data_IF_058148596864
#
_entry.id   IF_058148596864
#
_cell.length_a   1.000
_cell.length_b   1.000
_cell.length_c   1.000
_cell.angle_alpha   90.00
_cell.angle_beta   90.00
_cell.angle_gamma   90.00
#
_symmetry.space_group_name_H-M   'P 1'
#
loop_
_entity.id
_entity.type
_entity.pdbx_description
1 polymer ?
#
# COMPACT_ATOMS: atom_id res chain seq x y z
N UNK A 1 -13.39 15.85 46.21
CA UNK A 1 -12.60 14.86 45.88
C UNK A 1 -12.14 14.86 44.68
N UNK A 2 -11.38 15.74 43.76
CA UNK A 2 -11.07 16.31 42.37
C UNK A 2 -10.53 14.61 41.64
N UNK A 3 -11.44 13.95 40.86
CA UNK A 3 -11.75 12.65 40.04
C UNK A 3 -10.44 13.63 38.86
N UNK A 4 -9.31 13.36 38.90
CA UNK A 4 -8.13 13.21 38.28
C UNK A 4 -9.16 12.21 37.09
N UNK A 5 -9.48 12.74 36.11
CA UNK A 5 -9.45 11.62 34.65
C UNK A 5 -8.42 11.11 34.25
N UNK A 6 -8.38 10.11 33.96
CA UNK A 6 -7.25 9.14 34.28
C UNK A 6 -7.04 9.06 32.44
N UNK A 7 -5.96 9.40 31.97
CA UNK A 7 -5.48 9.68 30.63
C UNK A 7 -5.60 7.59 30.08
N UNK A 8 -6.28 7.53 29.24
CA UNK A 8 -6.50 6.58 28.60
C UNK A 8 -5.06 6.12 27.59
N UNK A 9 -4.87 4.67 27.25
CA UNK A 9 -3.74 4.59 26.82
C UNK A 9 -4.26 4.67 25.44
N UNK A 10 -5.34 4.87 24.67
CA UNK A 10 -5.54 5.85 23.36
C UNK A 10 -5.30 7.15 23.36
N UNK A 11 -5.44 7.63 24.51
CA UNK A 11 -5.20 8.68 24.29
C UNK A 11 -3.62 9.29 24.09
N UNK A 12 -2.83 8.60 25.38
CA UNK A 12 -1.34 8.58 25.28
C UNK A 12 -1.09 8.04 23.91
N UNK A 13 -1.30 6.97 23.20
CA UNK A 13 -0.84 6.54 21.75
C UNK A 13 -1.40 7.80 20.70
N UNK A 14 -2.42 8.56 20.81
CA UNK A 14 -2.72 9.64 19.96
C UNK A 14 -1.65 10.90 20.35
N UNK A 15 -1.47 10.96 21.55
CA UNK A 15 -0.60 11.98 21.48
C UNK A 15 0.63 11.69 21.25
N UNK A 16 0.98 10.81 21.60
CA UNK A 16 2.63 9.99 20.88
C UNK A 16 2.62 10.20 19.33
N UNK A 17 1.91 9.56 18.73
CA UNK A 17 1.87 9.87 17.10
C UNK A 17 1.72 11.39 16.76
N UNK A 18 0.92 12.64 17.59
CA UNK A 18 0.86 13.66 17.03
C UNK A 18 1.74 14.65 16.90
N UNK A 19 2.52 14.50 18.37
CA UNK A 19 3.39 15.23 18.85
C UNK A 19 4.84 15.13 19.08
N UNK A 20 4.97 13.63 19.07
CA UNK A 20 6.95 13.08 19.10
C UNK A 20 6.73 12.68 17.63
N UNK A 21 8.38 13.06 17.33
CA UNK A 21 8.97 12.09 15.84
C UNK A 21 9.59 10.79 16.64
N UNK A 22 10.01 9.97 15.35
CA UNK A 22 10.43 8.45 15.99
C UNK A 22 12.03 8.76 16.36
N UNK A 23 12.69 9.59 16.26
CA UNK A 23 13.87 10.08 17.29
C UNK A 23 13.96 10.03 18.81
N UNK A 24 12.16 11.11 19.06
CA UNK A 24 11.84 11.47 20.05
C UNK A 24 11.15 10.07 21.19
N UNK A 25 10.75 9.16 20.26
CA UNK A 25 10.07 8.02 20.88
C UNK A 25 11.08 7.30 21.17
N UNK A 26 12.54 7.13 20.30
CA UNK A 26 13.51 6.00 21.11
C UNK A 26 14.47 6.69 22.12
N UNK A 27 13.98 8.40 21.99
CA UNK A 27 15.24 9.02 23.16
C UNK A 27 14.10 8.89 24.95
N UNK A 28 12.52 8.90 24.43
CA UNK A 28 12.14 8.67 25.78
C UNK A 28 11.76 7.35 26.11
N UNK A 29 11.80 5.94 25.54
CA UNK A 29 11.53 4.79 25.39
C UNK A 29 13.22 4.37 26.17
N UNK A 30 14.17 5.06 25.77
CA UNK A 30 15.63 5.43 26.23
C UNK A 30 15.82 5.56 27.72
N UNK A 31 15.36 6.86 27.83
CA UNK A 31 14.95 7.42 29.82
C UNK A 31 14.24 6.42 30.17
N UNK A 32 12.97 5.26 30.10
CA UNK A 32 13.07 4.72 30.45
C UNK A 32 13.25 3.27 30.74
N UNK A 33 14.18 2.90 30.12
CA UNK A 33 15.18 1.60 29.53
C UNK A 33 13.75 0.54 29.13
N UNK A 34 13.46 0.98 28.26
CA UNK A 34 12.24 0.18 27.50
C UNK A 34 13.05 0.24 25.61
N UNK A 35 13.48 -1.33 25.73
CA UNK A 35 14.41 -1.91 24.21
C UNK A 35 13.09 -1.41 23.44
N UNK A 36 13.46 -0.33 22.64
CA UNK A 36 12.48 0.58 21.67
C UNK A 36 12.39 -0.64 20.66
N UNK A 37 13.45 -0.76 19.83
CA UNK A 37 13.86 -1.22 18.78
C UNK A 37 12.93 -2.83 18.81
N UNK A 38 13.06 -3.38 20.14
CA UNK A 38 12.53 -4.80 20.57
C UNK A 38 11.05 -4.89 20.33
N UNK A 39 10.67 -3.55 20.33
CA UNK A 39 8.66 -3.27 20.20
C UNK A 39 8.21 -3.93 19.34
N UNK A 40 7.15 -4.45 19.38
CA UNK A 40 6.32 -4.81 17.95
C UNK A 40 5.53 -4.07 17.21
N UNK A 41 5.93 -4.20 15.74
CA UNK A 41 4.96 -2.89 15.08
C UNK A 41 5.77 -2.59 13.74
N UNK A 42 5.69 -2.89 12.59
CA UNK A 42 5.47 -3.07 11.02
C UNK A 42 5.75 -1.17 11.30
N UNK A 43 5.13 -0.37 11.13
CA UNK A 43 4.36 0.96 11.23
C UNK A 43 4.83 1.81 12.40
N UNK A 44 5.37 3.05 12.56
CA UNK A 44 5.38 4.07 13.52
C UNK A 44 4.17 3.85 14.70
N UNK A 45 3.26 4.08 13.97
CA UNK A 45 1.75 3.85 15.08
C UNK A 45 1.62 2.35 15.59
N UNK A 46 1.88 1.41 15.06
CA UNK A 46 2.07 -0.06 16.13
C UNK A 46 2.93 0.03 16.52
N UNK A 47 4.11 0.33 16.60
CA UNK A 47 5.25 0.50 17.45
C UNK A 47 5.50 1.77 18.58
N UNK A 48 4.40 2.72 18.68
CA UNK A 48 3.91 3.22 19.45
C UNK A 48 2.46 2.72 20.23
N UNK A 49 1.94 2.10 19.81
CA UNK A 49 0.61 0.93 20.72
C UNK A 49 1.63 0.34 21.54
N UNK A 50 2.33 -0.58 20.86
CA UNK A 50 3.34 -1.63 21.77
C UNK A 50 4.31 -0.81 22.51
N UNK A 51 4.89 0.04 22.63
CA UNK A 51 5.52 0.74 23.54
C UNK A 51 4.31 1.46 24.33
N UNK A 52 2.75 2.17 24.06
CA UNK A 52 2.07 1.98 25.23
C UNK A 52 1.90 0.99 25.93
N UNK A 53 1.53 -0.58 25.35
CA UNK A 53 1.37 -1.66 25.90
C UNK A 53 2.69 -2.12 26.45
N UNK A 54 3.59 -2.33 26.12
CA UNK A 54 4.65 -2.66 27.33
C UNK A 54 4.82 -1.58 28.18
N UNK A 55 4.50 -0.06 28.74
CA UNK A 55 4.24 0.25 29.87
C UNK A 55 3.33 -0.28 30.49
N UNK A 56 2.08 -0.42 30.06
CA UNK A 56 1.18 -1.21 30.99
C UNK A 56 1.85 -2.22 31.30
N UNK A 57 2.26 -3.17 30.61
CA UNK A 57 2.86 -4.33 30.84
C UNK A 57 3.18 -4.80 31.97
N UNK A 58 4.91 -3.75 32.04
CA UNK A 58 5.25 -3.28 33.07
C UNK A 58 5.56 -2.99 34.54
N UNK A 59 4.14 -2.24 34.54
CA UNK A 59 3.65 -1.19 35.30
C UNK A 59 4.56 0.27 35.40
N UNK A 60 4.83 0.80 34.28
CA UNK A 60 5.80 2.18 33.94
C UNK A 60 4.86 3.23 33.48
N UNK A 61 3.54 2.68 32.94
CA UNK A 61 2.36 3.22 32.41
C UNK A 61 2.59 5.31 32.88
N UNK A 62 2.42 5.07 34.08
CA UNK A 62 2.20 6.45 34.79
C UNK A 62 3.50 7.21 34.75
N UNK A 63 4.27 6.40 34.79
CA UNK A 63 5.87 7.33 34.29
C UNK A 63 6.04 7.38 32.71
N UNK A 64 5.47 7.05 31.94
CA UNK A 64 5.40 7.29 30.71
C UNK A 64 4.41 8.54 30.24
N UNK A 65 3.08 8.92 30.95
CA UNK A 65 2.13 9.91 31.28
C UNK A 65 2.93 11.21 31.27
N UNK A 66 3.52 10.80 32.34
CA UNK A 66 4.23 11.77 33.56
C UNK A 66 5.70 12.41 32.58
N UNK A 67 6.54 11.44 31.80
CA UNK A 67 7.70 11.86 31.06
C UNK A 67 6.55 12.82 29.21
N UNK A 68 5.54 12.32 28.98
CA UNK A 68 4.70 12.96 27.92
C UNK A 68 4.75 14.26 28.60
N UNK A 69 3.84 14.43 29.83
CA UNK A 69 3.31 15.61 30.11
C UNK A 69 4.49 16.91 30.58
N UNK A 70 6.24 16.32 30.94
CA UNK A 70 6.74 16.69 31.00
C UNK A 70 7.82 17.57 30.12
N UNK A 71 8.04 16.71 29.12
CA UNK A 71 8.05 16.97 27.55
C UNK A 71 7.05 18.02 26.54
N UNK A 72 6.26 18.35 26.96
CA UNK A 72 4.84 18.65 25.74
C UNK A 72 3.81 19.32 27.26
N UNK A 73 4.08 20.37 27.94
CA UNK A 73 3.19 20.56 28.87
C UNK A 73 1.77 21.16 28.50
N UNK A 74 2.10 21.74 27.15
CA UNK A 74 0.73 21.93 26.53
C UNK A 74 -0.42 21.07 25.48
N UNK A 75 0.11 20.09 25.96
CA UNK A 75 -0.81 18.83 25.25
C UNK A 75 -2.13 19.10 26.22
N UNK A 76 -3.70 19.03 25.56
CA UNK A 76 -5.02 19.16 25.63
C UNK A 76 -5.30 17.72 25.55
N UNK A 77 -4.91 17.24 26.44
CA UNK A 77 -5.83 15.29 26.94
C UNK A 77 -7.22 15.19 26.89
N UNK A 78 -8.33 16.40 26.72
CA UNK A 78 -9.66 16.25 26.78
C UNK A 78 -9.74 16.08 25.31
N UNK A 79 -9.00 17.15 24.62
CA UNK A 79 -9.40 16.82 22.98
C UNK A 79 -9.85 15.58 22.55
N UNK A 80 -8.92 14.56 23.04
CA UNK A 80 -8.69 13.08 22.68
C UNK A 80 -9.81 12.24 23.43
N UNK A 81 -10.61 12.90 23.95
CA UNK A 81 -12.08 12.04 24.79
C UNK A 81 -13.40 12.53 23.89
N UNK A 82 -13.28 13.35 22.58
CA UNK A 82 -14.81 13.89 22.54
C UNK A 82 -14.87 13.34 20.62
N UNK A 83 -14.30 11.98 19.91
CA UNK A 83 -14.55 11.65 19.14
C UNK A 83 -15.17 10.57 18.71
N UNK A 84 -15.90 10.15 20.25
CA UNK A 84 -17.17 8.79 20.15
C UNK A 84 -18.47 8.92 20.16
N UNK A 85 -19.20 10.64 19.77
CA UNK A 85 -20.79 10.10 19.71
C UNK A 85 -21.45 11.00 18.28
N UNK A 86 -21.22 10.13 17.33
CA UNK A 86 -22.79 10.29 16.14
C UNK A 86 -22.80 9.21 14.91
N UNK A 87 -23.04 7.89 15.73
CA UNK A 87 -23.50 7.00 14.68
C UNK A 87 -24.63 7.02 14.78
N UNK A 88 -25.00 7.61 13.02
CA UNK A 88 -26.61 6.93 12.60
C UNK A 88 -26.24 6.25 11.45
N UNK A 89 -27.30 5.49 12.39
CA UNK A 89 -28.08 3.85 11.32
C UNK A 89 -29.05 4.90 9.68
N UNK A 90 -29.13 3.71 9.19
CA UNK A 90 -29.47 4.19 7.60
C UNK A 90 -31.15 4.19 7.72
N UNK A 91 -31.56 5.06 7.50
CA UNK A 91 -33.12 5.26 7.24
C UNK A 91 -33.41 4.68 4.99
N UNK A 92 -33.91 3.56 5.09
CA UNK A 92 -34.31 3.34 3.55
C UNK A 92 -34.87 3.89 2.34
N UNK A 93 -34.27 3.90 1.17
CA UNK A 93 -35.34 3.65 0.21
C UNK A 93 -36.42 4.73 -0.55
N UNK A 94 -36.37 4.68 -2.19
CA UNK A 94 -37.10 4.40 -3.19
C UNK A 94 -37.79 6.33 -3.31
N UNK A 95 -37.11 6.97 -4.31
CA UNK A 95 -37.72 7.09 -5.59
C UNK A 95 -36.92 8.13 -6.42
N UNK A 96 -36.27 7.90 -7.56
CA UNK A 96 -36.33 7.99 -8.78
C UNK A 96 -35.51 7.40 -9.75
N UNK A 97 -35.76 6.11 -9.89
CA UNK A 97 -35.17 5.26 -11.37
C UNK A 97 -36.19 5.82 -12.17
N UNK A 98 -36.30 6.81 -12.99
CA UNK A 98 -36.22 7.01 -14.27
C UNK A 98 -36.05 8.29 -15.53
N UNK A 99 -35.54 8.45 -16.65
CA UNK A 99 -35.54 9.00 -17.27
C UNK A 99 -34.39 10.12 -16.94
N UNK A 100 -33.42 10.74 -18.20
CA UNK A 100 -33.60 10.37 -19.36
C UNK A 100 -31.94 10.16 -20.00
N UNK A 101 -31.64 9.37 -20.52
CA UNK A 101 -30.60 9.52 -21.61
C UNK A 101 -30.85 10.58 -22.54
N UNK A 102 -30.71 11.18 -22.80
CA UNK A 102 -30.05 11.94 -24.19
C UNK A 102 -28.85 12.77 -24.53
N UNK A 103 -28.26 11.75 -25.82
CA UNK A 103 -27.50 12.50 -26.17
C UNK A 103 -27.32 13.81 -26.82
N UNK A 104 -26.37 14.77 -26.73
CA UNK A 104 -26.30 15.88 -27.62
C UNK A 104 -24.08 16.40 -27.31
N UNK A 105 -23.44 15.79 -28.00
CA UNK A 105 -22.06 15.73 -28.95
C UNK A 105 -22.40 17.44 -29.36
N UNK A 106 -21.87 18.17 -28.86
CA UNK A 106 -20.69 19.52 -29.50
C UNK A 106 -19.75 19.93 -29.11
N UNK A 107 -18.51 19.86 -29.99
CA UNK A 107 -17.03 20.44 -30.08
C UNK A 107 -17.64 21.66 -29.75
N UNK A 108 -16.81 22.30 -29.13
CA UNK A 108 -15.90 23.75 -29.34
C UNK A 108 -14.70 24.50 -27.94
N UNK A 109 -13.84 24.60 -28.57
CA UNK A 109 -12.69 25.75 -27.58
C UNK A 109 -12.38 25.62 -26.42
N UNK A 110 -10.84 25.38 -26.30
CA UNK A 110 -10.31 25.37 -25.23
C UNK A 110 -10.40 27.25 -25.49
N UNK A 111 -10.88 28.09 -24.91
CA UNK A 111 -10.14 29.22 -23.88
C UNK A 111 -9.78 29.01 -22.62
N UNK A 112 -8.22 29.75 -22.44
CA UNK A 112 -7.40 29.81 -20.98
C UNK A 112 -8.18 31.30 -19.94
N UNK A 113 -8.77 30.43 -18.85
CA UNK A 113 -8.82 31.94 -18.11
C UNK A 113 -8.73 30.72 -16.69
N UNK A 114 -7.50 31.01 -16.55
CA UNK A 114 -7.08 30.80 -14.16
C UNK A 114 -7.88 31.92 -13.69
N UNK A 115 -8.78 31.60 -13.33
CA UNK A 115 -9.00 32.07 -12.05
C UNK A 115 -9.33 31.40 -11.04
N UNK A 116 -7.86 31.80 -9.85
CA UNK A 116 -7.46 30.73 -8.90
C UNK A 116 -8.71 31.42 -8.35
N UNK A 117 -9.33 30.27 -7.84
CA UNK A 117 -10.66 30.13 -6.28
C UNK A 117 -10.14 28.90 -5.96
N UNK A 118 -9.10 29.13 -4.91
CA UNK A 118 -9.33 27.93 -3.49
C UNK A 118 -10.57 27.40 -3.35
N UNK A 119 -10.49 26.07 -2.92
CA UNK A 119 -11.72 25.44 -2.84
C UNK A 119 -12.46 26.12 -1.40
N UNK A 120 -13.48 26.58 -1.44
CA UNK A 120 -13.56 26.91 0.07
C UNK A 120 -14.36 26.46 0.96
N UNK A 121 -13.91 25.64 1.90
CA UNK A 121 -14.44 24.60 2.73
C UNK A 121 -14.24 22.97 2.60
N UNK A 122 -13.23 22.25 3.53
CA UNK A 122 -13.11 20.86 3.31
C UNK A 122 -14.36 20.26 3.12
N UNK A 123 -15.63 20.36 3.23
CA UNK A 123 -16.63 19.56 3.00
C UNK A 123 -17.02 19.80 1.33
N UNK A 124 -16.32 20.64 0.65
CA UNK A 124 -16.49 21.44 -0.55
C UNK A 124 -15.49 20.02 -1.71
N UNK A 125 -14.66 20.56 -1.08
CA UNK A 125 -13.43 19.52 -1.49
C UNK A 125 -13.81 17.80 -1.18
N UNK A 126 -14.34 17.43 -0.39
CA UNK A 126 -14.80 15.80 -0.40
C UNK A 126 -16.01 15.96 -1.31
N UNK A 127 -17.00 16.19 -1.77
CA UNK A 127 -18.09 16.73 -2.68
C UNK A 127 -17.19 16.47 -3.40
N UNK A 128 -16.23 17.09 -4.10
CA UNK A 128 -15.83 17.14 -5.41
C UNK A 128 -14.96 16.07 -5.83
N UNK A 129 -14.64 15.61 -4.50
CA UNK A 129 -13.72 13.93 -4.68
C UNK A 129 -14.35 12.77 -4.98
N UNK A 130 -15.17 12.57 -4.18
CA UNK A 130 -16.32 11.66 -3.97
C UNK A 130 -16.97 11.30 -5.12
N UNK A 131 -17.32 12.99 -5.87
CA UNK A 131 -17.99 12.92 -7.26
C UNK A 131 -16.65 12.39 -8.23
N UNK A 132 -15.31 12.71 -8.32
CA UNK A 132 -14.72 11.77 -9.30
C UNK A 132 -14.08 10.46 -8.84
N UNK A 133 -14.51 10.32 -7.41
CA UNK A 133 -14.14 8.98 -7.00
C UNK A 133 -15.49 8.15 -7.45
N UNK A 134 -17.11 8.40 -7.86
CA UNK A 134 -18.00 7.47 -7.87
C UNK A 134 -18.06 7.58 -9.88
N UNK A 135 -17.39 8.64 -10.57
CA UNK A 135 -16.98 8.34 -11.79
C UNK A 135 -16.26 7.21 -11.98
N UNK A 136 -14.66 7.49 -11.09
CA UNK A 136 -13.74 6.65 -11.46
C UNK A 136 -14.68 4.76 -11.11
N UNK A 137 -15.34 5.10 -9.69
CA UNK A 137 -15.74 3.21 -10.09
C UNK A 137 -16.85 2.92 -11.23
N UNK A 138 -17.54 3.65 -11.48
CA UNK A 138 -18.39 3.12 -12.48
C UNK A 138 -17.48 2.83 -14.14
N UNK A 139 -16.84 3.79 -14.42
CA UNK A 139 -15.79 3.52 -15.84
C UNK A 139 -14.81 2.04 -15.19
N UNK A 140 -14.43 2.31 -14.35
CA UNK A 140 -13.40 0.85 -13.99
C UNK A 140 -14.13 -0.64 -14.00
N UNK A 141 -15.30 -0.54 -13.66
CA UNK A 141 -16.59 -1.69 -13.74
C UNK A 141 -16.58 -2.22 -14.90
N UNK A 142 -16.93 -1.65 -15.93
CA UNK A 142 -16.73 -1.81 -17.73
C UNK A 142 -15.25 -2.32 -18.04
N UNK A 143 -14.11 -1.55 -17.66
CA UNK A 143 -12.97 -2.12 -17.69
C UNK A 143 -12.01 -3.34 -17.20
N UNK A 144 -13.06 -3.72 -16.07
CA UNK A 144 -12.01 -4.89 -15.24
C UNK A 144 -12.08 -6.65 -15.94
N UNK A 145 -12.37 -6.45 -17.16
CA UNK A 145 -12.05 -7.87 -17.77
C UNK A 145 -11.09 -7.66 -18.55
N UNK A 146 -9.82 -8.33 -17.66
CA UNK A 146 -8.36 -8.61 -18.74
C UNK A 146 -7.13 -7.74 -18.91
N UNK A 147 -6.39 -7.55 -18.15
CA UNK A 147 -5.07 -6.51 -18.10
C UNK A 147 -4.70 -6.75 -19.75
N UNK A 148 -4.81 -5.59 -20.40
CA UNK A 148 -4.57 -5.15 -21.32
C UNK A 148 -5.14 -4.31 -22.02
N UNK A 149 -5.19 -2.65 -21.20
CA UNK A 149 -5.14 -1.51 -21.73
C UNK A 149 -4.49 -0.85 -22.90
N UNK A 150 -5.51 -0.63 -24.01
CA UNK A 150 -4.57 -0.25 -24.99
C UNK A 150 -3.96 0.98 -24.56
N UNK A 151 -3.02 1.83 -25.84
CA UNK A 151 -2.73 3.22 -25.42
C UNK A 151 -3.70 4.39 -25.03
N UNK A 152 -4.94 4.49 -25.54
CA UNK A 152 -5.67 5.39 -25.23
C UNK A 152 -6.89 5.33 -23.90
N UNK A 153 -7.06 3.96 -23.31
CA UNK A 153 -7.45 3.58 -22.45
C UNK A 153 -6.24 3.65 -21.18
N UNK A 154 -4.93 3.47 -21.13
CA UNK A 154 -4.17 3.79 -20.46
C UNK A 154 -4.13 5.65 -20.32
N UNK A 155 -4.28 5.94 -21.32
CA UNK A 155 -3.97 7.66 -21.41
C UNK A 155 -5.71 8.20 -21.24
N UNK A 156 -6.41 7.66 -20.49
CA UNK A 156 -7.61 8.12 -19.64
C UNK A 156 -7.69 7.73 -18.37
N UNK A 157 -7.06 6.74 -17.95
CA UNK A 157 -6.77 6.43 -16.74
C UNK A 157 -5.81 7.11 -16.26
N UNK A 158 -4.79 7.77 -16.78
CA UNK A 158 -3.69 8.64 -16.88
C UNK A 158 -4.48 9.78 -16.26
N UNK A 159 -4.98 11.04 -17.43
CA UNK A 159 -5.92 11.52 -17.00
C UNK A 159 -6.88 11.69 -15.71
N UNK A 160 -7.33 10.66 -15.40
CA UNK A 160 -8.41 10.62 -14.00
C UNK A 160 -7.60 10.24 -13.10
N UNK A 161 -6.49 9.81 -12.67
CA UNK A 161 -5.25 9.55 -11.76
C UNK A 161 -4.75 10.83 -11.42
N UNK A 162 -4.19 11.33 -12.84
CA UNK A 162 -3.28 12.75 -12.29
C UNK A 162 -3.89 13.59 -11.81
N UNK A 163 -5.28 14.12 -11.28
CA UNK A 163 -5.89 14.99 -10.54
C UNK A 163 -6.22 14.36 -9.40
N UNK A 164 -5.93 13.18 -9.08
CA UNK A 164 -6.32 12.11 -7.98
C UNK A 164 -5.03 12.46 -6.38
N UNK A 165 -5.23 13.18 -5.61
CA UNK A 165 -3.95 13.50 -4.49
C UNK A 165 -3.65 12.00 -3.89
N UNK A 166 -3.21 10.98 -4.16
CA UNK A 166 -2.63 10.49 -3.23
C UNK A 166 -2.25 10.72 -1.84
N UNK A 167 -1.52 11.67 -1.68
CA UNK A 167 -0.62 12.41 -0.73
C UNK A 167 -2.09 13.34 0.14
N UNK A 168 -3.23 13.40 -0.22
CA UNK A 168 -4.49 13.83 0.34
C UNK A 168 -5.37 12.41 1.15
N UNK A 169 -5.08 11.34 0.02
CA UNK A 169 -5.42 10.08 0.49
C UNK A 169 -5.01 9.53 1.90
N UNK A 170 -3.41 9.73 1.76
CA UNK A 170 -2.87 9.11 3.00
C UNK A 170 -3.39 9.98 4.07
N UNK A 171 -3.16 11.75 3.99
CA UNK A 171 -3.64 12.44 5.07
C UNK A 171 -4.86 11.90 5.50
N UNK A 172 -5.81 11.55 5.06
CA UNK A 172 -6.81 11.68 5.38
C UNK A 172 -7.05 10.59 5.74
N UNK A 173 -6.94 9.08 5.47
CA UNK A 173 -6.35 7.75 6.09
C UNK A 173 -5.97 7.82 7.11
N UNK A 174 -4.76 8.53 7.55
CA UNK A 174 -3.72 8.95 8.68
C UNK A 174 -5.20 9.64 10.10
N UNK A 175 -6.14 10.54 9.68
CA UNK A 175 -6.67 11.16 10.32
C UNK A 175 -7.92 10.55 10.97
N UNK A 176 -8.28 9.46 9.88
CA UNK A 176 -9.81 9.16 9.69
C UNK A 176 -10.51 7.92 9.49
N UNK A 177 -11.41 7.31 10.61
CA UNK A 177 -11.11 5.85 10.72
C UNK A 177 -13.14 5.83 9.71
N UNK A 178 -12.78 5.82 8.57
CA UNK A 178 -14.09 5.74 8.05
C UNK A 178 -14.04 4.67 6.63
N UNK A 179 -14.87 4.13 6.71
CA UNK A 179 -14.92 2.45 5.64
C UNK A 179 -15.25 2.90 4.21
N UNK A 180 -16.05 3.76 4.08
CA UNK A 180 -16.17 4.11 2.97
C UNK A 180 -14.75 5.32 2.43
N UNK A 181 -13.86 5.78 3.17
CA UNK A 181 -12.62 6.44 2.76
C UNK A 181 -11.92 5.34 2.45
N UNK A 182 -11.99 3.99 3.45
CA UNK A 182 -10.91 2.88 3.25
C UNK A 182 -11.45 2.46 1.80
N UNK A 183 -12.43 1.57 1.38
CA UNK A 183 -13.03 1.31 0.47
C UNK A 183 -12.52 2.11 -0.71
N UNK A 184 -12.57 3.27 -0.85
CA UNK A 184 -12.38 3.75 -2.04
C UNK A 184 -10.79 4.08 -2.26
N UNK A 185 -9.91 4.11 -0.72
CA UNK A 185 -8.88 3.88 -1.15
C UNK A 185 -7.99 2.44 -1.56
N UNK A 186 -8.60 1.86 -1.18
CA UNK A 186 -8.36 0.54 -1.59
C UNK A 186 -8.36 0.14 -2.88
N UNK A 187 -9.69 0.79 -3.78
CA UNK A 187 -9.89 0.83 -5.33
C UNK A 187 -8.73 2.21 -6.17
N UNK A 188 -8.87 3.38 -5.33
CA UNK A 188 -7.46 3.82 -6.09
C UNK A 188 -5.77 3.17 -6.01
N UNK A 189 -5.89 2.39 -4.84
CA UNK A 189 -4.48 2.01 -4.72
C UNK A 189 -4.29 0.39 -6.07
N UNK A 190 -5.56 -0.35 -6.14
CA UNK A 190 -5.57 -1.50 -6.89
C UNK A 190 -5.76 -0.17 -7.90
N UNK A 191 -6.35 0.54 -8.65
CA UNK A 191 -5.95 0.91 -10.15
C UNK A 191 -5.03 1.93 -10.73
N UNK A 192 -4.23 2.17 -9.10
CA UNK A 192 -2.67 2.90 -9.42
C UNK A 192 -1.95 1.11 -9.69
N UNK A 193 -2.13 0.20 -9.15
CA UNK A 193 -1.86 -1.13 -9.08
C UNK A 193 -1.43 -1.43 -10.83
N UNK A 194 -2.63 -1.52 -11.31
CA UNK A 194 -3.00 -2.16 -12.71
C UNK A 194 -2.51 -1.40 -13.92
N UNK A 195 -2.66 -0.15 -13.39
CA UNK A 195 -1.84 1.23 -14.49
C UNK A 195 -0.30 1.42 -14.24
N UNK A 196 0.37 0.79 -13.47
CA UNK A 196 1.46 0.11 -13.32
C UNK A 196 1.74 -0.87 -13.76
N UNK A 197 0.83 -2.02 -13.59
CA UNK A 197 1.37 -2.92 -14.69
C UNK A 197 1.08 -2.99 -16.26
N UNK A 198 0.08 -2.50 -17.02
CA UNK A 198 -0.18 -1.93 -17.81
C UNK A 198 1.56 -0.94 -18.83
N UNK A 199 1.78 -0.02 -17.75
CA UNK A 199 2.68 1.17 -18.28
C UNK A 199 3.92 0.12 -18.30
N UNK A 200 4.14 -0.88 -17.62
CA UNK A 200 5.57 -1.76 -17.22
C UNK A 200 5.10 -2.72 -18.93
N UNK A 201 4.46 -3.37 -19.06
CA UNK A 201 3.51 -4.00 -20.51
C UNK A 201 4.21 -3.07 -21.60
N UNK A 202 3.85 -1.80 -21.87
CA UNK A 202 4.00 -1.22 -23.00
C UNK A 202 5.63 -0.40 -23.04
N UNK A 203 6.35 -1.05 -22.25
CA UNK A 203 7.73 -0.42 -21.80
C UNK A 203 7.98 0.75 -21.40
N UNK A 204 7.27 1.32 -20.78
CA UNK A 204 7.04 2.60 -19.57
C UNK A 204 7.36 2.30 -18.29
N UNK A 205 8.79 1.61 -17.96
CA UNK A 205 8.89 1.55 -16.58
C UNK A 205 8.97 2.10 -16.06
N UNK A 206 9.89 3.37 -15.57
CA UNK A 206 9.82 4.47 -14.67
C UNK A 206 8.12 4.87 -14.67
N UNK A 207 7.46 5.15 -15.75
CA UNK A 207 5.93 5.41 -15.33
C UNK A 207 5.38 4.64 -13.84
N UNK A 208 5.24 3.36 -14.90
CA UNK A 208 5.01 2.07 -14.12
C UNK A 208 5.37 2.02 -12.50
N UNK A 209 6.57 2.21 -12.15
CA UNK A 209 7.31 2.49 -10.72
C UNK A 209 6.51 3.53 -10.12
N UNK A 210 6.17 4.90 -10.72
CA UNK A 210 5.64 5.74 -9.69
C UNK A 210 4.12 5.60 -9.64
N UNK A 211 2.98 4.72 -10.50
CA UNK A 211 1.86 4.39 -10.30
C UNK A 211 2.37 3.42 -9.24
N UNK A 212 2.91 2.12 -8.99
CA UNK A 212 3.74 1.12 -8.21
C UNK A 212 3.63 1.66 -6.62
N UNK A 213 4.15 2.89 -6.91
CA UNK A 213 4.81 3.60 -5.53
C UNK A 213 4.00 4.61 -4.87
N UNK A 214 2.64 4.98 -5.70
CA UNK A 214 1.35 5.39 -5.40
C UNK A 214 0.84 4.34 -4.45
N UNK A 215 0.38 3.28 -5.05
CA UNK A 215 -0.58 2.14 -4.90
C UNK A 215 0.25 1.60 -3.28
N UNK A 216 1.22 1.11 -3.43
CA UNK A 216 2.16 0.74 -2.13
C UNK A 216 2.00 2.13 -1.30
N UNK A 217 2.17 3.26 -1.28
CA UNK A 217 2.05 4.53 -0.32
C UNK A 217 0.71 3.95 0.79
N UNK A 218 -0.52 4.07 -0.39
CA UNK A 218 -1.87 3.36 -0.21
C UNK A 218 -2.12 2.14 0.70
N UNK A 219 -1.88 0.82 -0.15
CA UNK A 219 -1.72 -0.58 0.80
C UNK A 219 -1.40 -0.53 1.91
N UNK A 220 -0.01 0.34 2.57
CA UNK A 220 0.74 0.12 3.80
C UNK A 220 -0.41 1.00 4.90
N UNK A 221 -1.36 1.90 4.14
CA UNK A 221 -2.13 2.26 5.58
C UNK A 221 -3.10 1.26 5.65
N UNK A 222 -3.83 0.84 4.48
CA UNK A 222 -4.90 -0.26 4.59
C UNK A 222 -4.73 -1.55 5.59
N UNK A 223 -3.08 -2.05 5.73
CA UNK A 223 -2.54 -2.90 6.29
C UNK A 223 -2.95 -4.36 5.37
N UNK A 224 -3.35 -3.90 4.33
CA UNK A 224 -3.51 -4.87 3.32
C UNK A 224 -2.23 -5.70 2.82
N UNK A 225 -2.17 -6.60 3.54
CA UNK A 225 -0.47 -7.31 3.27
C UNK A 225 0.32 -8.15 1.83
N UNK A 226 -1.19 -8.73 1.30
CA UNK A 226 -1.36 -9.82 0.43
C UNK A 226 -0.86 -8.70 -1.17
N UNK A 227 -2.01 -8.19 -1.02
CA UNK A 227 -1.91 -6.47 -1.90
C UNK A 227 -0.45 -5.77 -1.64
N UNK A 228 0.17 -5.48 -0.92
CA UNK A 228 1.13 -4.85 -0.75
C UNK A 228 1.91 -5.63 -1.13
N UNK A 229 2.12 -7.22 -0.97
CA UNK A 229 3.45 -8.42 -1.75
C UNK A 229 2.93 -8.26 -2.86
N UNK A 230 1.60 -8.24 -3.49
CA UNK A 230 1.54 -7.79 -4.95
C UNK A 230 2.55 -6.65 -5.69
N UNK A 231 1.97 -5.93 -5.62
CA UNK A 231 3.04 -4.49 -5.48
C UNK A 231 4.16 -4.60 -5.78
N UNK A 232 5.02 -4.54 -4.69
CA UNK A 232 6.33 -5.18 -4.65
C UNK A 232 6.93 -5.94 -5.62
N UNK A 233 6.05 -7.40 -5.47
CA UNK A 233 6.98 -8.12 -6.46
C UNK A 233 6.18 -7.57 -7.90
N UNK A 234 5.73 -6.80 -8.62
CA UNK A 234 5.78 -6.16 -9.62
C UNK A 234 6.93 -4.91 -9.99
N UNK A 235 7.06 -4.35 -8.86
CA UNK A 235 8.48 -3.63 -8.29
C UNK A 235 9.41 -4.26 -9.08
N UNK A 236 9.83 -5.60 -8.39
CA UNK A 236 11.23 -6.44 -8.31
C UNK A 236 10.81 -7.10 -9.83
N UNK A 237 9.95 -7.44 -10.80
CA UNK A 237 9.76 -7.76 -11.85
C UNK A 237 10.41 -6.22 -12.75
N UNK A 238 9.80 -5.04 -12.27
CA UNK A 238 10.13 -4.23 -13.38
C UNK A 238 11.79 -3.64 -13.27
N UNK A 239 12.33 -3.43 -11.83
CA UNK A 239 13.64 -3.49 -12.04
C UNK A 239 14.48 -4.64 -12.72
N UNK A 240 13.49 -6.34 -12.94
CA UNK A 240 14.80 -7.40 -13.70
C UNK A 240 14.67 -6.60 -15.15
N UNK A 241 13.31 -6.44 -15.42
CA UNK A 241 13.27 -5.83 -16.79
C UNK A 241 14.27 -4.63 -17.12
N UNK A 242 14.33 -3.88 -16.56
CA UNK A 242 15.60 -2.76 -16.71
C UNK A 242 16.70 -3.42 -16.39
N UNK A 243 16.98 -4.78 -16.10
CA UNK A 243 18.23 -4.75 -15.79
C UNK A 243 19.10 -4.43 -14.82
N UNK A 244 18.30 -3.96 -13.94
CA UNK A 244 18.68 -3.72 -12.36
C UNK A 244 18.43 -5.09 -11.25
N UNK A 245 19.35 -5.91 -11.18
CA UNK A 245 18.96 -6.76 -11.24
C UNK A 245 18.83 -7.35 -9.50
N UNK A 246 20.14 -5.72 -8.62
CA UNK A 246 20.12 -6.46 -7.59
C UNK A 246 18.94 -5.44 -7.11
N UNK A 247 18.31 -4.61 -7.53
CA UNK A 247 17.35 -4.51 -6.89
C UNK A 247 15.72 -4.95 -6.87
N UNK A 248 15.88 -5.86 -8.51
CA UNK A 248 15.02 -6.84 -8.12
C UNK A 248 14.70 -8.12 -7.12
N UNK A 249 16.31 -8.53 -6.61
CA UNK A 249 16.46 -8.98 -6.20
C UNK A 249 16.16 -8.94 -3.94
N UNK A 250 16.03 -7.09 -4.26
CA UNK A 250 15.89 -6.87 -2.68
C UNK A 250 14.09 -7.20 -2.85
N UNK A 251 13.84 -6.37 -3.76
CA UNK A 251 12.11 -6.44 -4.05
C UNK A 251 11.56 -7.59 -3.79
N UNK A 252 11.90 -8.53 -4.79
CA UNK A 252 11.37 -10.32 -4.53
C UNK A 252 11.26 -10.73 -3.43
N UNK A 253 12.45 -10.52 -2.76
CA UNK A 253 13.00 -10.93 -1.05
C UNK A 253 11.46 -9.88 -0.19
N UNK A 254 11.40 -8.69 -0.56
CA UNK A 254 10.67 -8.13 0.15
C UNK A 254 9.39 -8.74 0.27
N UNK A 255 8.89 -8.89 -1.24
CA UNK A 255 7.16 -9.89 -1.15
C UNK A 255 7.16 -10.77 -0.48
N UNK A 256 8.36 -11.60 -1.07
CA UNK A 256 8.49 -13.04 0.17
C UNK A 256 8.17 -12.98 1.19
N UNK A 257 8.62 -12.16 1.77
CA UNK A 257 8.48 -12.05 3.04
C UNK A 257 7.44 -11.65 3.71
N UNK A 258 6.19 -11.06 2.83
CA UNK A 258 4.98 -11.05 3.03
C UNK A 258 4.41 -11.90 2.95
N UNK A 259 4.03 -12.64 1.66
CA UNK A 259 4.00 -13.73 1.37
C UNK A 259 3.93 -14.74 2.45
N UNK A 260 5.19 -14.89 3.38
CA UNK A 260 5.63 -16.02 4.05
C UNK A 260 4.24 -15.75 5.12
N UNK A 261 4.53 -14.30 5.81
CA UNK A 261 3.34 -13.53 6.88
C UNK A 261 2.25 -14.21 6.56
N UNK A 262 1.14 -14.30 5.20
CA UNK A 262 -0.03 -14.07 4.91
C UNK A 262 -0.23 -15.33 4.63
N UNK A 263 0.52 -16.57 4.60
CA UNK A 263 0.99 -17.66 4.23
C UNK A 263 0.48 -17.85 2.58
N UNK A 264 0.69 -17.28 2.05
CA UNK A 264 0.14 -16.96 0.37
C UNK A 264 1.68 -18.04 -0.35
N UNK A 265 1.22 -19.44 -0.68
CA UNK A 265 2.06 -20.49 -1.32
C UNK A 265 2.26 -20.15 -2.42
N UNK A 266 1.22 -19.69 -3.03
CA UNK A 266 1.05 -19.37 -5.05
C UNK A 266 2.58 -17.70 -5.02
N UNK A 267 2.21 -16.89 -4.33
CA UNK A 267 3.03 -15.72 -4.22
C UNK A 267 4.50 -16.12 -3.89
N UNK A 268 4.92 -17.08 -2.82
CA UNK A 268 5.75 -17.53 -2.44
C UNK A 268 6.74 -18.66 -3.95
N UNK A 269 5.98 -18.99 -3.95
CA UNK A 269 6.51 -20.21 -5.70
C UNK A 269 6.89 -18.88 -6.57
N UNK A 270 6.30 -17.74 -6.40
CA UNK A 270 6.74 -17.05 -7.75
C UNK A 270 8.08 -16.29 -7.37
N UNK A 271 7.98 -15.63 -6.32
CA UNK A 271 9.18 -15.17 -5.82
C UNK A 271 10.16 -16.35 -5.78
N UNK A 272 10.35 -17.57 -5.61
CA UNK A 272 11.22 -18.17 -5.42
C UNK A 272 11.80 -18.27 -7.16
N UNK A 273 10.68 -18.41 -8.07
CA UNK A 273 10.95 -18.62 -9.42
C UNK A 273 11.84 -17.30 -10.10
N UNK A 274 11.60 -16.14 -9.65
CA UNK A 274 12.03 -14.94 -10.13
C UNK A 274 13.33 -15.14 -9.27
N UNK A 275 13.22 -14.97 -8.14
CA UNK A 275 14.81 -15.10 -7.56
C UNK A 275 15.41 -15.90 -8.07
N UNK A 276 15.45 -16.87 -8.16
CA UNK A 276 16.19 -17.83 -9.35
C UNK A 276 16.73 -18.01 -10.30
N UNK A 277 15.85 -16.84 -11.19
CA UNK A 277 15.75 -16.23 -12.44
C UNK A 277 17.14 -15.08 -12.31
N UNK A 278 16.97 -14.64 -11.38
CA UNK A 278 17.63 -13.29 -11.12
C UNK A 278 19.31 -13.75 -10.81
N UNK A 279 19.47 -14.56 -10.07
CA UNK A 279 20.38 -14.89 -9.43
C UNK A 279 21.42 -15.67 -10.58
N UNK A 280 20.50 -16.65 -11.62
CA UNK A 280 21.15 -17.20 -12.72
C UNK A 280 21.69 -15.81 -14.02
N UNK A 281 21.08 -14.67 -13.75
CA UNK A 281 21.46 -13.81 -14.13
C UNK A 281 22.31 -12.82 -13.80
N UNK A 282 22.82 -12.83 -12.77
CA UNK A 282 23.98 -12.91 -11.89
C UNK A 282 25.42 -13.46 -11.91
N UNK A 283 24.85 -14.88 -12.38
CA UNK A 283 25.95 -15.90 -12.46
C UNK A 283 25.82 -16.64 -11.25
N UNK A 284 25.05 -16.72 -10.35
CA UNK A 284 25.03 -17.56 -9.16
C UNK A 284 23.92 -18.69 -9.31
N UNK A 285 24.61 -19.40 -10.16
CA UNK A 285 23.74 -20.86 -11.54
C UNK A 285 23.38 -21.50 -10.44
N UNK A 286 23.99 -22.33 -9.26
CA UNK A 286 23.73 -22.82 -8.24
C UNK A 286 22.75 -23.01 -7.31
N UNK A 287 22.87 -21.25 -7.02
CA UNK A 287 22.04 -20.62 -6.13
C UNK A 287 20.25 -20.40 -6.57
N UNK A 288 20.60 -20.28 -7.79
CA UNK A 288 19.55 -20.13 -8.71
C UNK A 288 18.67 -21.01 -9.02
N UNK A 289 19.47 -22.34 -9.35
CA UNK A 289 18.61 -23.64 -9.53
C UNK A 289 17.82 -24.04 -8.15
N UNK A 290 18.76 -23.98 -6.92
CA UNK A 290 17.92 -24.29 -5.84
C UNK A 290 16.28 -23.51 -5.48
N UNK A 291 16.48 -21.88 -5.84
CA UNK A 291 15.23 -21.67 -5.67
C UNK A 291 14.11 -21.91 -6.78
N UNK A 292 14.60 -22.16 -7.96
CA UNK A 292 13.60 -22.62 -9.33
C UNK A 292 13.16 -23.85 -8.87
N UNK A 293 14.08 -24.98 -8.24
CA UNK A 293 13.39 -25.94 -7.97
C UNK A 293 12.42 -26.16 -6.55
N UNK A 294 12.38 -25.38 -5.50
CA UNK A 294 11.76 -24.66 -4.88
C UNK A 294 10.32 -24.41 -5.18
N UNK A 295 10.45 -23.64 -6.29
CA UNK A 295 9.07 -22.87 -7.13
C UNK A 295 8.60 -23.92 -7.79
N UNK A 296 9.65 -24.99 -8.46
CA UNK A 296 8.74 -26.45 -9.19
C UNK A 296 7.93 -26.99 -8.31
N UNK A 297 8.23 -27.01 -6.79
CA UNK A 297 7.77 -28.30 -5.71
C UNK A 297 6.32 -27.80 -5.45
N UNK A 298 5.66 -26.38 -5.06
CA UNK A 298 5.23 -25.67 -5.55
C UNK A 298 4.27 -25.70 -6.36
N UNK A 299 4.77 -25.48 -7.67
CA UNK A 299 3.89 -25.68 -8.48
C UNK A 299 3.59 -26.90 -8.92
N UNK A 300 4.16 -28.06 -8.62
CA UNK A 300 3.49 -29.34 -8.98
C UNK A 300 2.31 -29.84 -7.31
N UNK A 301 2.47 -29.28 -6.41
CA UNK A 301 1.24 -29.10 -5.54
C UNK A 301 0.26 -28.52 -5.86
N UNK A 302 0.39 -27.51 -6.51
CA UNK A 302 -1.04 -26.74 -7.13
C UNK A 302 -1.44 -27.10 -8.29
N UNK A 303 -0.89 -28.28 -8.91
CA UNK A 303 -1.44 -28.43 -10.38
C UNK A 303 -0.96 -27.82 -11.35
N UNK A 304 -0.28 -26.81 -11.52
CA UNK A 304 -0.01 -25.70 -12.37
C UNK A 304 1.23 -26.17 -13.60
N UNK A 305 0.38 -26.59 -14.55
CA UNK A 305 1.26 -27.27 -15.67
C UNK A 305 2.18 -26.27 -16.75
N UNK A 306 1.32 -25.08 -16.47
CA UNK A 306 1.93 -24.03 -17.31
C UNK A 306 3.35 -23.79 -16.17
N UNK A 307 2.96 -23.14 -15.42
CA UNK A 307 4.30 -23.02 -15.06
C UNK A 307 5.10 -24.31 -14.62
N UNK A 308 4.98 -25.05 -14.93
CA UNK A 308 5.85 -26.12 -14.76
C UNK A 308 7.15 -26.63 -16.14
N UNK A 309 6.10 -25.97 -16.96
CA UNK A 309 6.79 -25.84 -18.55
C UNK A 309 7.45 -25.09 -18.36
N UNK A 310 7.32 -23.77 -18.15
CA UNK A 310 8.27 -22.45 -18.12
C UNK A 310 9.67 -22.95 -17.26
N UNK A 311 9.62 -23.65 -16.15
CA UNK A 311 10.23 -24.30 -15.27
C UNK A 311 11.48 -24.84 -16.13
N UNK A 312 10.85 -25.78 -16.36
CA UNK A 312 11.65 -26.87 -17.62
C UNK A 312 12.31 -26.40 -18.63
N UNK A 313 11.66 -25.22 -19.61
CA UNK A 313 12.23 -24.08 -20.29
C UNK A 313 13.57 -23.76 -19.89
N UNK A 314 13.26 -22.87 -18.87
CA UNK A 314 14.65 -22.24 -18.35
C UNK A 314 15.67 -23.62 -17.27
N UNK A 315 15.62 -24.75 -17.03
CA UNK A 315 16.43 -25.41 -16.83
C UNK A 315 17.08 -26.52 -17.95
N UNK A 316 16.11 -26.53 -19.44
CA UNK A 316 16.91 -26.88 -19.83
C UNK A 316 18.02 -25.96 -20.61
N UNK A 317 17.63 -25.19 -20.51
CA UNK A 317 18.62 -23.66 -20.93
C UNK A 317 19.44 -23.53 -20.14
N UNK A 318 19.40 -23.80 -18.79
CA UNK A 318 20.94 -23.60 -17.91
C UNK A 318 21.49 -24.66 -17.71
N UNK A 319 20.95 -25.87 -17.86
CA UNK A 319 22.16 -26.75 -18.21
C UNK A 319 22.62 -26.93 -19.86
N UNK A 320 22.34 -26.75 -20.69
CA UNK A 320 23.30 -26.14 -21.90
C UNK A 320 24.49 -25.40 -21.63
N UNK A 321 23.92 -24.10 -20.66
CA UNK A 321 25.45 -22.89 -20.50
C UNK A 321 26.25 -23.50 -19.80
N UNK A 322 25.39 -24.50 -18.44
CA UNK A 322 26.88 -25.24 -17.60
C UNK A 322 27.42 -26.38 -18.25
N UNK A 323 26.76 -26.98 -19.39
CA UNK A 323 27.49 -27.90 -20.16
C UNK A 323 28.62 -27.18 -21.13
N UNK A 324 28.64 -26.12 -21.78
CA UNK A 324 29.23 -25.08 -22.23
C UNK A 324 30.56 -24.45 -21.99
N UNK A 325 30.01 -24.45 -20.18
CA UNK A 325 31.28 -23.33 -19.70
C UNK A 325 32.43 -24.48 -18.84
N UNK A 326 32.01 -26.01 -19.33
CA UNK A 326 32.94 -27.21 -19.04
C UNK A 326 33.75 -27.67 -19.92
N UNK A 327 33.99 -27.15 -21.50
CA UNK A 327 34.34 -27.68 -22.43
C UNK A 327 35.66 -26.26 -22.62
#
# INVERSE_FOLDING_TARGET
MDDKKSITPKQVAEALNMYFNTAELQSLALNMDIPYDDLEGISRSETIISLVKYTQRHGVYEQLIKAIQETRPYINWDKFSQQSVQESKPAALEKDVTNTLNVSSSTHHITSDEVKLAPSSASQQLEDFYFRVNRLQQQFQEIQDITGLNDEETQNLLNLLEDAPHEFLRDLLSRHDDPTLEQYAQNYAEMEHELGIALVGQGKWHAGLRRFDRSLTIRRLLDNLDERADTIYQIGRTYQLMGNLAEAQIRYRDAMRLYQHTGNKAGIAACNLNLGTVAIQLGFIDEGIAQIQKARLAYRQDDNDKKLQEIDEIMHFVHRVKEKERV
#
